data_IF_815306789349
#
_entry.id   IF_815306789349
#
_cell.length_a   1.000
_cell.length_b   1.000
_cell.length_c   1.000
_cell.angle_alpha   90.00
_cell.angle_beta   90.00
_cell.angle_gamma   90.00
#
_symmetry.space_group_name_H-M   'P 1'
#
loop_
_entity.id
_entity.type
_entity.pdbx_description
1 polymer ?
#
# COMPACT_ATOMS: atom_id res chain seq x y z
N UNK A 1 -6.67 -16.82 6.15
CA UNK A 1 -5.31 -16.85 5.57
C UNK A 1 -4.80 -16.10 7.19
N UNK A 2 -3.49 -16.26 7.14
CA UNK A 2 -2.67 -15.56 8.42
C UNK A 2 -3.28 -14.06 8.30
N UNK A 3 -3.20 -13.14 9.50
CA UNK A 3 -3.28 -11.81 8.98
C UNK A 3 -1.57 -11.13 8.84
N UNK A 4 -1.68 -10.19 8.14
CA UNK A 4 0.30 -9.55 7.96
C UNK A 4 0.73 -10.17 6.85
N UNK A 5 0.38 -11.15 6.22
CA UNK A 5 1.76 -12.24 5.60
C UNK A 5 1.02 -12.01 4.28
N UNK A 6 2.40 -11.35 3.64
CA UNK A 6 2.05 -11.63 2.00
C UNK A 6 2.98 -13.00 1.39
N UNK A 7 1.49 -13.31 0.51
CA UNK A 7 1.74 -14.82 0.09
C UNK A 7 0.98 -14.18 -1.63
N UNK A 8 2.53 -15.03 -2.60
CA UNK A 8 1.89 -15.29 -3.85
C UNK A 8 0.86 -15.90 -4.15
N UNK A 9 0.01 -15.56 -5.80
CA UNK A 9 -1.06 -16.09 -5.95
C UNK A 9 -0.82 -17.82 -6.16
N UNK A 10 0.51 -18.18 -6.36
CA UNK A 10 0.84 -19.59 -6.89
C UNK A 10 0.88 -20.72 -5.45
N UNK A 11 0.98 -19.43 -4.02
CA UNK A 11 1.26 -19.91 -3.01
C UNK A 11 -0.21 -20.40 -2.64
N UNK A 12 -1.34 -19.88 -3.14
CA UNK A 12 -2.71 -19.55 -2.72
C UNK A 12 -3.41 -20.12 -3.30
N UNK A 13 -2.99 -20.76 -4.45
CA UNK A 13 -4.15 -21.55 -5.55
C UNK A 13 -3.12 -21.93 -7.37
N UNK A 14 -3.01 -23.25 -7.29
CA UNK A 14 -2.20 -23.91 -8.39
C UNK A 14 -3.56 -23.72 -9.88
N UNK A 15 -4.37 -22.86 -9.66
CA UNK A 15 -5.30 -22.99 -11.00
C UNK A 15 -4.78 -21.86 -12.55
N UNK A 16 -4.75 -22.28 -13.35
CA UNK A 16 -4.28 -21.72 -14.85
C UNK A 16 -5.18 -20.47 -15.08
N UNK A 17 -5.83 -20.26 -14.48
CA UNK A 17 -6.87 -18.99 -15.19
C UNK A 17 -6.44 -17.91 -14.50
N UNK A 18 -5.55 -17.59 -13.20
CA UNK A 18 -5.47 -16.67 -12.45
C UNK A 18 -3.80 -16.15 -12.70
N UNK A 19 -3.32 -16.81 -14.13
CA UNK A 19 -2.11 -16.36 -14.81
C UNK A 19 -2.56 -14.56 -15.39
N UNK A 20 -2.11 -13.55 -14.41
CA UNK A 20 -1.81 -12.23 -14.61
C UNK A 20 -0.81 -11.97 -15.41
N UNK A 21 -0.52 -11.88 -16.85
CA UNK A 21 0.13 -11.35 -17.88
C UNK A 21 1.28 -10.08 -17.09
N UNK A 22 2.61 -10.42 -16.99
CA UNK A 22 3.22 -9.42 -16.92
C UNK A 22 3.91 -9.32 -15.00
N UNK A 23 2.98 -9.92 -14.10
CA UNK A 23 3.84 -9.92 -12.83
C UNK A 23 3.18 -10.95 -12.01
N UNK A 24 3.73 -11.44 -11.26
CA UNK A 24 2.60 -12.13 -9.88
C UNK A 24 2.27 -10.95 -8.57
N UNK A 25 0.94 -11.29 -8.72
CA UNK A 25 0.45 -10.47 -7.60
C UNK A 25 1.30 -11.01 -6.06
N UNK A 26 1.63 -10.40 -5.25
CA UNK A 26 1.47 -10.53 -4.24
C UNK A 26 0.08 -9.82 -2.95
N UNK A 27 -0.42 -10.98 -2.45
CA UNK A 27 -1.44 -10.61 -1.61
C UNK A 27 -1.22 -10.20 -0.20
N UNK A 28 -2.08 -9.83 0.61
CA UNK A 28 -1.84 -10.28 1.94
C UNK A 28 -2.91 -9.53 3.10
N UNK A 29 -3.57 -10.30 3.53
CA UNK A 29 -5.23 -10.34 4.44
C UNK A 29 -4.39 -9.34 5.26
N UNK A 30 -4.94 -8.19 5.57
CA UNK A 30 -4.82 -7.08 6.65
C UNK A 30 -5.77 -7.15 7.32
N UNK A 31 -5.26 -7.08 8.93
CA UNK A 31 -6.32 -6.83 10.01
C UNK A 31 -5.57 -5.46 10.87
N UNK A 32 -5.85 -4.53 11.01
CA UNK A 32 -5.66 -3.15 11.59
C UNK A 32 -7.01 -2.95 12.47
N UNK A 33 -6.96 -3.10 13.99
CA UNK A 33 -7.83 -2.41 14.83
C UNK A 33 -6.92 -1.25 15.31
N UNK A 34 -8.06 -0.41 15.63
CA UNK A 34 -8.58 1.00 15.50
C UNK A 34 -7.01 1.74 15.90
N UNK A 35 -6.80 1.13 17.44
CA UNK A 35 -5.50 1.66 17.93
C UNK A 35 -4.12 0.96 16.92
N UNK A 36 -3.89 0.93 16.18
CA UNK A 36 -3.06 0.09 15.36
C UNK A 36 -2.95 0.49 14.11
N UNK A 37 -1.33 0.39 14.01
CA UNK A 37 -1.12 0.26 12.11
C UNK A 37 -0.23 -0.70 12.12
N UNK A 38 -0.06 -1.21 10.64
CA UNK A 38 0.72 -1.54 9.72
C UNK A 38 1.58 -1.41 9.07
N UNK A 39 2.88 -1.29 9.36
CA UNK A 39 4.20 -1.07 8.68
C UNK A 39 4.39 -2.37 7.52
N UNK A 40 4.21 -2.01 6.58
CA UNK A 40 4.74 -2.33 5.24
C UNK A 40 6.11 -2.10 4.24
N UNK A 41 7.15 -3.14 4.55
CA UNK A 41 7.98 -2.68 3.75
C UNK A 41 9.03 -3.74 2.92
N UNK A 42 9.76 -2.61 1.57
CA UNK A 42 9.95 -4.01 0.18
C UNK A 42 10.91 -2.66 -0.25
N UNK A 43 12.19 -3.40 -0.94
CA UNK A 43 12.77 -2.35 -1.86
C UNK A 43 12.47 -3.08 -3.18
N UNK A 44 11.48 -1.72 -3.64
CA UNK A 44 11.50 -1.98 -5.27
C UNK A 44 12.07 -2.99 -5.94
N UNK A 45 12.37 -4.11 -6.66
CA UNK A 45 12.75 -3.93 -8.04
C UNK A 45 13.03 -3.36 -8.98
N UNK A 46 13.82 -3.32 -10.05
CA UNK A 46 13.53 -2.40 -11.42
C UNK A 46 12.55 -3.48 -12.00
N UNK A 47 11.26 -2.55 -12.08
CA UNK A 47 10.28 -2.88 -13.16
C UNK A 47 9.65 -2.21 -13.83
N UNK A 48 9.10 -2.19 -14.96
CA UNK A 48 8.36 -0.85 -16.03
C UNK A 48 7.58 -0.12 -15.38
N UNK A 49 6.74 -0.92 -14.44
CA UNK A 49 5.44 -0.48 -13.28
C UNK A 49 5.50 -1.30 -12.00
N UNK A 50 5.17 -0.69 -11.18
CA UNK A 50 4.46 -1.35 -9.84
C UNK A 50 3.35 -0.43 -8.92
N UNK A 51 2.50 -1.20 -8.26
CA UNK A 51 1.55 -0.41 -7.35
C UNK A 51 1.37 -1.80 -6.59
N UNK A 52 0.80 -0.48 -5.41
CA UNK A 52 0.27 -1.34 -3.89
C UNK A 52 -1.34 -0.59 -3.92
N UNK A 53 -2.34 -2.06 -3.79
CA UNK A 53 -3.69 -1.59 -4.40
C UNK A 53 -3.76 -1.64 -2.42
N UNK A 54 -5.02 -1.09 -1.72
CA UNK A 54 -5.56 -1.12 -1.00
C UNK A 54 -7.19 -1.38 -0.65
N UNK A 55 -7.69 -2.14 -0.07
CA UNK A 55 -8.98 -2.98 -0.35
C UNK A 55 -9.73 -3.61 0.63
N UNK A 56 -11.04 -3.65 1.06
CA UNK A 56 -12.05 -3.83 2.25
C UNK A 56 -11.51 -5.61 2.05
N UNK A 57 -12.39 -5.93 2.97
CA UNK A 57 -12.43 -7.53 2.62
C UNK A 57 -13.08 -8.26 1.65
N UNK A 58 -13.90 -7.73 1.23
CA UNK A 58 -14.93 -8.23 0.09
C UNK A 58 -14.16 -7.63 -1.74
N UNK A 59 -12.57 -6.89 -1.14
CA UNK A 59 -11.56 -7.01 -2.23
C UNK A 59 -12.21 -5.84 -3.26
N UNK A 60 -13.24 -5.13 -2.54
CA UNK A 60 -12.96 -3.81 -3.40
C UNK A 60 -12.10 -2.64 -2.58
N UNK A 61 -11.55 -1.95 -3.84
CA UNK A 61 -10.96 -0.68 -3.23
C UNK A 61 -11.66 0.21 -2.62
N UNK A 62 -10.83 0.57 -1.41
CA UNK A 62 -11.63 1.98 -0.82
C UNK A 62 -11.84 2.95 -1.87
N UNK A 63 -12.72 4.25 -1.17
CA UNK A 63 -12.96 5.16 -2.11
C UNK A 63 -11.53 5.93 -2.27
N UNK A 64 -11.26 5.43 -3.51
CA UNK A 64 -9.84 6.12 -4.44
C UNK A 64 -9.86 7.26 -4.62
N UNK A 65 -11.35 8.21 -4.26
CA UNK A 65 -11.55 9.41 -4.56
C UNK A 65 -11.39 10.57 -3.76
N UNK A 66 -11.44 10.09 -2.65
CA UNK A 66 -11.14 10.74 -1.03
C UNK A 66 -10.32 10.25 -0.43
N UNK A 67 -9.78 8.88 -0.69
CA UNK A 67 -8.91 8.21 0.31
C UNK A 67 -7.80 7.49 -0.38
N UNK A 68 -6.53 8.05 0.58
CA UNK A 68 -5.09 7.13 0.10
C UNK A 68 -5.44 5.47 -0.08
N UNK A 69 -5.93 5.04 -0.80
CA UNK A 69 -5.99 3.63 -0.84
C UNK A 69 -5.11 2.84 -1.77
N UNK A 70 -4.12 3.36 -2.72
CA UNK A 70 -3.17 3.05 -3.60
C UNK A 70 -1.67 4.39 -3.62
N UNK A 71 -0.84 3.39 -3.62
CA UNK A 71 0.59 3.68 -4.35
C UNK A 71 0.93 3.13 -5.79
N UNK A 72 2.10 3.74 -6.40
CA UNK A 72 2.62 3.49 -7.36
C UNK A 72 4.12 3.54 -7.65
N UNK A 73 4.54 3.22 -8.65
CA UNK A 73 6.30 3.70 -9.23
C UNK A 73 6.00 5.63 -9.45
N UNK A 74 5.16 5.88 -9.88
CA UNK A 74 4.98 7.46 -10.04
C UNK A 74 4.82 8.19 -8.66
N UNK A 75 3.67 7.69 -7.81
CA UNK A 75 2.92 8.83 -6.67
C UNK A 75 4.09 8.23 -5.06
N UNK A 76 4.78 6.92 -5.08
CA UNK A 76 4.89 6.66 -4.26
C UNK A 76 6.69 7.32 -3.68
N UNK A 77 6.84 7.78 -2.83
CA UNK A 77 8.03 8.18 -1.69
C UNK A 77 8.72 7.27 -1.44
N UNK A 78 9.80 7.06 -1.96
CA UNK A 78 10.89 6.13 -2.13
C UNK A 78 12.21 6.58 -1.05
N UNK A 79 12.30 6.38 -0.15
CA UNK A 79 13.21 6.11 1.05
C UNK A 79 14.70 6.46 -0.04
N UNK A 80 15.85 7.22 1.04
CA UNK A 80 17.22 7.37 0.64
C UNK A 80 18.16 6.05 0.19
N UNK A 81 17.89 5.46 1.23
CA UNK A 81 17.98 3.60 0.91
C UNK A 81 17.58 3.03 -0.34
N UNK A 82 16.36 3.47 -0.87
CA UNK A 82 15.59 2.88 -1.80
C UNK A 82 14.51 1.69 -1.55
N UNK A 83 14.02 1.82 -0.37
CA UNK A 83 13.19 1.61 0.70
C UNK A 83 11.61 2.35 0.43
N UNK A 84 11.12 1.17 -0.48
CA UNK A 84 9.33 2.03 0.03
C UNK A 84 8.99 1.41 1.79
N UNK A 85 8.91 2.45 2.35
CA UNK A 85 8.19 1.92 3.29
C UNK A 85 6.34 2.90 3.13
N UNK A 86 5.59 1.85 3.57
CA UNK A 86 4.14 2.30 3.21
C UNK A 86 3.28 2.05 4.97
N UNK A 87 2.35 2.52 5.31
CA UNK A 87 2.01 2.32 6.44
C UNK A 87 0.23 2.96 6.30
N UNK A 88 0.41 1.77 6.54
CA UNK A 88 -1.67 1.36 6.76
C UNK A 88 -2.21 2.07 8.47
N UNK A 89 -3.03 2.95 8.08
CA UNK A 89 -3.43 3.30 9.49
C UNK A 89 -4.56 3.86 9.95
N UNK A 90 -5.51 4.32 10.47
CA UNK A 90 -7.38 4.80 10.76
C UNK A 90 -6.66 6.46 10.71
N UNK A 91 -5.52 6.92 11.50
CA UNK A 91 -5.41 8.44 11.33
C UNK A 91 -4.23 8.29 10.27
N UNK A 92 -4.04 9.79 9.65
CA UNK A 92 -3.06 10.44 9.01
C UNK A 92 -1.41 10.17 10.28
N UNK A 93 -0.50 9.43 9.66
CA UNK A 93 0.52 9.62 10.99
C UNK A 93 1.42 10.37 10.56
N UNK A 94 1.39 11.21 9.31
CA UNK A 94 2.26 12.16 9.12
C UNK A 94 3.47 11.60 7.75
N UNK A 95 3.06 10.63 7.15
CA UNK A 95 4.22 9.95 6.27
C UNK A 95 3.33 9.86 5.12
N UNK A 96 4.12 10.23 4.60
CA UNK A 96 4.16 10.44 2.45
C UNK A 96 3.03 8.76 2.00
N UNK A 97 3.77 7.78 2.18
CA UNK A 97 3.32 6.59 1.55
C UNK A 97 2.20 5.92 2.65
N UNK A 98 0.82 6.80 3.03
CA UNK A 98 -0.17 6.30 3.96
C UNK A 98 -1.58 5.67 3.06
N UNK A 99 -1.86 4.61 4.07
CA UNK A 99 -2.99 4.05 3.38
C UNK A 99 -4.27 4.16 4.48
N UNK A 100 -5.61 4.71 3.90
CA UNK A 100 -6.29 5.01 5.28
C UNK A 100 -7.56 3.47 4.71
N UNK A 101 -7.54 2.49 6.09
CA UNK A 101 -8.43 1.77 6.13
C UNK A 101 -10.16 2.51 5.84
N UNK A 102 -10.30 3.62 5.46
CA UNK A 102 -11.89 4.12 5.36
C UNK A 102 -12.88 3.28 6.87
N UNK A 103 -12.13 3.38 7.94
CA UNK A 103 -13.15 2.78 8.95
C UNK A 103 -13.10 0.95 9.19
N UNK A 104 -12.64 0.27 8.14
CA UNK A 104 -12.81 -1.02 8.06
C UNK A 104 -11.25 -1.75 8.76
N UNK A 105 -11.41 -2.79 9.72
CA UNK A 105 -10.54 -2.91 10.67
C UNK A 105 -9.81 -4.29 10.10
N UNK A 106 -9.92 -4.55 8.58
CA UNK A 106 -9.90 -5.92 7.83
C UNK A 106 -9.65 -5.66 6.58
N UNK A 107 -9.11 -6.12 6.01
CA UNK A 107 -9.05 -6.50 4.41
C UNK A 107 -7.81 -7.07 3.54
N UNK A 108 -8.07 -6.68 2.72
CA UNK A 108 -6.62 -7.39 1.39
C UNK A 108 -5.94 -6.02 1.02
N UNK A 109 -4.35 -6.02 0.95
CA UNK A 109 -3.59 -5.20 0.21
C UNK A 109 -2.70 -6.41 -0.64
N UNK A 110 -2.59 -5.85 -2.03
CA UNK A 110 -1.82 -6.42 -3.38
C UNK A 110 -0.53 -5.51 -3.87
N UNK A 111 0.61 -5.82 -4.14
CA UNK A 111 1.66 -5.29 -4.67
C UNK A 111 1.59 -6.51 -5.78
N UNK A 112 2.05 -5.35 -6.87
CA UNK A 112 1.85 -5.92 -8.55
C UNK A 112 3.47 -4.89 -8.80
N UNK A 113 4.37 -6.15 -8.86
CA UNK A 113 5.97 -5.68 -9.86
C UNK A 113 5.43 -6.02 -11.49
N UNK A 114 5.27 -4.89 -12.21
CA UNK A 114 4.73 -5.11 -13.30
C UNK A 114 6.60 -5.11 -14.52
N UNK A 115 7.44 -6.46 -15.34
CA UNK A 115 7.97 -6.13 -15.95
C UNK A 115 9.39 -6.40 -15.19
N UNK A 116 9.20 -6.95 -14.06
CA UNK A 116 10.44 -7.34 -13.42
C UNK A 116 10.92 -8.41 -13.56
N UNK A 117 12.40 -8.41 -13.00
CA UNK A 117 13.42 -9.94 -13.31
C UNK A 117 12.71 -11.05 -11.70
N UNK A 118 12.46 -10.27 -10.61
CA UNK A 118 12.65 -11.00 -9.64
C UNK A 118 11.35 -10.06 -8.77
N UNK A 119 10.49 -10.40 -7.53
CA UNK A 119 9.13 -10.43 -7.28
C UNK A 119 9.80 -10.15 -5.54
N UNK A 120 10.32 -9.11 -5.00
CA UNK A 120 10.10 -9.00 -3.76
C UNK A 120 9.56 -9.15 -2.84
N UNK A 121 9.25 -10.30 -1.66
CA UNK A 121 8.15 -10.17 -0.66
C UNK A 121 8.49 -8.83 0.25
N UNK A 122 6.98 -8.02 0.31
CA UNK A 122 7.29 -7.24 1.56
C UNK A 122 7.29 -8.01 2.89
N UNK A 123 8.02 -7.55 3.84
CA UNK A 123 7.32 -7.42 5.29
C UNK A 123 6.79 -7.02 5.80
N UNK A 124 6.02 -7.18 7.00
CA UNK A 124 4.79 -6.67 7.79
C UNK A 124 5.33 -6.49 9.33
N UNK A 125 5.28 -5.30 9.50
CA UNK A 125 5.15 -5.41 11.25
C UNK A 125 4.45 -4.26 11.73
N UNK A 126 3.30 -4.96 12.46
CA UNK A 126 1.84 -4.24 13.08
C UNK A 126 2.58 -3.87 14.51
N UNK A 127 1.87 -2.83 15.30
CA UNK A 127 2.50 -1.98 16.08
C UNK A 127 0.91 -1.45 16.75
N UNK A 128 1.47 -0.43 17.88
CA UNK A 128 0.52 0.45 18.41
C UNK A 128 0.77 1.56 18.02
N UNK A 129 -0.78 2.26 16.97
CA UNK A 129 -0.49 3.58 16.62
C UNK A 129 0.03 4.34 17.00
N UNK A 130 0.38 4.70 18.55
CA UNK A 130 1.32 5.36 19.54
C UNK A 130 2.20 5.27 19.73
N UNK A 131 2.61 3.78 19.46
CA UNK A 131 4.15 3.74 18.86
C UNK A 131 5.25 3.32 17.24
N UNK A 132 3.93 4.07 16.50
CA UNK A 132 3.93 4.14 15.14
C UNK A 132 5.75 4.46 14.81
N UNK A 133 5.74 6.27 15.36
CA UNK A 133 6.83 6.94 15.34
C UNK A 133 8.09 6.85 15.55
N UNK A 134 7.72 5.69 16.81
CA UNK A 134 9.09 5.57 17.36
C UNK A 134 9.97 3.92 17.22
N UNK A 135 8.76 3.47 16.28
CA UNK A 135 9.27 1.97 15.36
C UNK A 135 9.49 2.24 14.05
N UNK A 136 9.34 3.27 13.34
CA UNK A 136 10.23 3.63 12.02
C UNK A 136 11.18 4.37 12.27
N UNK A 137 11.89 4.37 11.19
CA UNK A 137 13.41 4.90 10.84
C UNK A 137 13.35 6.10 11.16
N UNK A 138 14.13 7.13 12.05
CA UNK A 138 14.37 7.78 12.32
C UNK A 138 14.27 8.53 11.47
N UNK A 139 15.13 8.61 10.08
CA UNK A 139 15.37 9.64 8.97
C UNK A 139 13.67 9.35 8.40
N UNK A 140 12.72 8.83 8.61
CA UNK A 140 11.69 8.37 7.15
C UNK A 140 10.97 9.32 7.01
N UNK A 141 11.00 9.95 5.74
CA UNK A 141 10.29 10.77 5.07
C UNK A 141 9.40 11.15 5.80
N UNK A 142 8.43 12.36 5.57
CA UNK A 142 7.32 12.87 6.86
C UNK A 142 6.78 14.10 5.70
N UNK A 143 5.27 13.78 5.97
CA UNK A 143 4.31 14.90 5.04
C UNK A 143 4.18 16.02 6.12
N UNK A 144 3.41 17.12 5.90
CA UNK A 144 2.70 18.07 6.13
C UNK A 144 1.31 17.63 6.26
N UNK A 145 0.93 18.21 6.50
CA UNK A 145 -1.08 18.39 6.75
C UNK A 145 -1.18 19.07 5.38
N UNK A 146 -0.35 20.37 4.46
CA UNK A 146 -1.03 21.04 3.70
C UNK A 146 -0.27 20.04 2.46
N UNK A 147 1.04 19.57 2.15
CA UNK A 147 1.50 18.67 2.02
C UNK A 147 0.34 17.59 1.42
N UNK A 148 -0.28 16.81 2.58
CA UNK A 148 -0.94 15.94 2.22
C UNK A 148 -2.39 16.36 1.28
N UNK A 149 -3.25 17.50 2.10
CA UNK A 149 -4.21 18.26 1.36
C UNK A 149 -3.63 18.12 -0.19
N UNK A 150 -2.69 18.62 -0.37
CA UNK A 150 -2.07 18.85 -2.16
C UNK A 150 -2.09 17.16 -2.57
N UNK A 151 -1.42 16.26 -1.86
CA UNK A 151 -1.46 14.94 -2.18
C UNK A 151 -2.76 14.62 -2.70
N UNK A 152 -3.80 14.17 -1.95
CA UNK A 152 -5.42 14.26 -2.25
C UNK A 152 -5.85 14.57 -3.48
N UNK A 153 -5.66 16.47 -3.20
CA UNK A 153 -6.03 16.89 -4.65
C UNK A 153 -5.60 16.04 -5.78
N UNK A 154 -4.35 16.44 -5.88
CA UNK A 154 -3.94 15.78 -6.93
C UNK A 154 -4.29 14.56 -7.40
N UNK A 155 -4.87 13.42 -6.57
CA UNK A 155 -5.21 12.23 -6.72
C UNK A 155 -6.58 12.40 -7.38
N UNK A 156 -7.53 13.71 -6.56
CA UNK A 156 -8.81 13.88 -6.99
C UNK A 156 -8.93 14.41 -8.75
N UNK A 157 -7.72 15.76 -9.23
CA UNK A 157 -7.74 15.85 -10.07
C UNK A 157 -7.38 14.52 -11.22
N UNK A 158 -6.16 13.88 -11.07
CA UNK A 158 -6.48 12.93 -11.90
C UNK A 158 -7.76 11.54 -12.34
N UNK A 159 -8.65 11.65 -11.02
CA UNK A 159 -9.82 10.81 -11.38
C UNK A 159 -10.78 11.86 -12.43
N UNK A 160 -10.98 13.18 -11.77
CA UNK A 160 -11.45 14.10 -12.98
C UNK A 160 -11.51 14.09 -14.12
N UNK A 161 -10.12 14.06 -14.64
CA UNK A 161 -9.46 13.57 -16.21
C UNK A 161 -9.90 12.55 -16.66
N UNK A 162 -9.95 11.35 -16.16
CA UNK A 162 -9.87 10.37 -16.31
C UNK A 162 -11.47 10.36 -16.91
N UNK A 163 -12.61 10.79 -16.07
CA UNK A 163 -14.27 10.73 -16.51
C UNK A 163 -14.89 12.03 -16.71
N UNK A 164 -13.77 12.73 -17.16
CA UNK A 164 -14.51 13.89 -18.31
C UNK A 164 -15.11 13.73 -19.14
N UNK A 165 -16.93 13.54 -19.59
CA UNK A 165 -17.34 13.91 -20.66
C UNK A 165 -17.18 15.38 -21.08
#
# INVERSE_FOLDING_TARGET
>A
AIPNQFLSYRQMDDNAIDATPGGEPLICYWRIPKDEALIIRVTPPQANYWAVEFGNYWWETMDYRYRLCSTNCHHAVIEDNGELIVVASHDDPGVPNWLDPSGHVEGYVTFRWIGSDHYPTPSCEQVKAAQLMQVLPPQVKKITAAERAGQLAARRRGICKRFHT
#
